data_IF_777908566119
#
_entry.id   IF_777908566119
#
_cell.length_a   1.000
_cell.length_b   1.000
_cell.length_c   1.000
_cell.angle_alpha   90.00
_cell.angle_beta   90.00
_cell.angle_gamma   90.00
#
_symmetry.space_group_name_H-M   'P 1'
#
loop_
_entity.id
_entity.type
_entity.pdbx_description
1 polymer ?
#
# COMPACT_ATOMS: atom_id res chain seq x y z
N UNK A 1 11.54 13.47 11.08
CA UNK A 1 10.96 12.42 10.36
C UNK A 1 12.19 11.48 10.35
N UNK A 2 12.67 10.38 11.18
CA UNK A 2 13.75 9.71 11.11
C UNK A 2 13.29 8.77 10.23
N UNK A 3 14.58 8.50 9.58
CA UNK A 3 14.11 6.24 8.56
C UNK A 3 13.13 5.81 9.19
N UNK A 4 13.87 5.42 10.43
CA UNK A 4 12.60 4.35 11.33
C UNK A 4 11.41 4.75 11.30
N UNK A 5 11.23 5.97 11.39
CA UNK A 5 9.47 6.48 11.17
C UNK A 5 9.00 6.34 9.84
N UNK A 6 10.09 6.70 8.98
CA UNK A 6 9.40 6.90 7.81
C UNK A 6 9.52 5.49 7.60
N UNK A 7 9.96 4.25 7.44
CA UNK A 7 9.78 3.00 7.46
C UNK A 7 8.66 2.17 8.28
N UNK A 8 8.20 2.68 9.41
CA UNK A 8 7.08 2.48 10.13
C UNK A 8 5.68 3.32 8.87
N UNK A 9 6.11 4.43 8.54
CA UNK A 9 4.67 4.87 7.82
C UNK A 9 4.70 3.63 6.59
N UNK A 10 5.53 3.42 6.06
CA UNK A 10 5.68 3.05 4.70
C UNK A 10 5.04 1.56 4.76
N UNK A 11 5.22 0.65 5.50
CA UNK A 11 4.87 -0.59 6.35
C UNK A 11 3.59 -0.42 6.11
N UNK A 12 2.75 0.22 7.00
CA UNK A 12 1.37 1.23 7.21
C UNK A 12 0.51 0.68 5.58
N UNK A 13 1.34 2.02 4.84
CA UNK A 13 0.64 1.88 3.60
C UNK A 13 0.71 0.64 2.77
N UNK A 14 1.92 -0.09 2.63
CA UNK A 14 2.03 -1.67 1.77
C UNK A 14 1.63 -2.29 2.47
N UNK A 15 0.50 -2.62 3.52
CA UNK A 15 -0.16 -3.43 4.07
C UNK A 15 -1.91 -3.08 3.83
N UNK A 16 -2.07 -1.60 3.20
CA UNK A 16 -2.71 -1.00 2.90
C UNK A 16 -3.15 -1.29 1.46
N UNK A 17 -2.07 -1.51 0.80
CA UNK A 17 -2.00 -1.60 -0.66
C UNK A 17 -1.73 -3.24 -1.08
N UNK A 18 -1.51 -3.94 -0.22
CA UNK A 18 -1.67 -5.15 0.08
C UNK A 18 -2.83 -5.91 0.21
N UNK A 19 -4.01 -5.56 0.95
CA UNK A 19 -5.21 -5.53 1.26
C UNK A 19 -5.81 -5.05 0.06
N UNK A 20 -5.85 -4.26 -0.52
CA UNK A 20 -6.60 -3.72 -1.81
C UNK A 20 -6.05 -4.69 -2.95
N UNK A 21 -4.93 -4.96 -3.07
CA UNK A 21 -4.43 -6.02 -4.05
C UNK A 21 -5.54 -7.31 -3.68
N UNK A 22 -5.86 -7.76 -2.60
CA UNK A 22 -6.15 -8.45 -1.61
C UNK A 22 -7.62 -8.81 -2.35
N UNK A 23 -8.31 -7.97 -2.78
CA UNK A 23 -9.46 -7.56 -3.39
C UNK A 23 -10.15 -8.37 -4.66
N UNK A 24 -9.20 -8.42 -5.27
CA UNK A 24 -8.89 -9.05 -6.55
C UNK A 24 -8.72 -10.58 -6.55
N UNK A 25 -8.63 -11.15 -5.58
CA UNK A 25 -7.52 -12.40 -5.72
C UNK A 25 -8.21 -13.44 -7.06
N UNK A 26 -7.97 -14.09 -7.34
CA UNK A 26 -8.43 -15.16 -7.84
C UNK A 26 -8.96 -14.17 -9.71
N UNK A 27 -9.18 -13.11 -9.44
CA UNK A 27 -10.26 -12.40 -10.39
C UNK A 27 -9.84 -11.57 -11.61
N UNK A 28 -8.40 -11.98 -11.45
CA UNK A 28 -7.01 -11.22 -12.56
C UNK A 28 -6.85 -12.08 -13.59
N UNK A 29 -7.54 -13.56 -13.94
CA UNK A 29 -7.01 -14.41 -14.65
C UNK A 29 -5.78 -14.86 -14.66
N UNK A 30 -4.97 -15.19 -15.26
CA UNK A 30 -3.17 -15.26 -15.35
C UNK A 30 -2.37 -13.98 -14.78
N UNK A 31 -3.00 -13.23 -14.96
CA UNK A 31 -2.10 -11.78 -14.08
C UNK A 31 -2.24 -11.84 -12.58
N UNK A 32 -1.48 -11.20 -12.00
CA UNK A 32 -1.13 -11.21 -10.23
C UNK A 32 -1.69 -10.10 -9.93
N UNK A 33 -2.50 -9.87 -8.92
CA UNK A 33 -3.63 -9.25 -8.52
C UNK A 33 -2.59 -7.96 -7.64
N UNK A 34 -3.21 -7.03 -8.01
CA UNK A 34 -2.04 -5.41 -8.22
C UNK A 34 -2.37 -4.62 -7.23
N UNK A 35 -2.26 -4.03 -6.58
CA UNK A 35 -2.86 -2.82 -5.86
C UNK A 35 -1.89 -1.72 -5.27
N UNK A 36 -2.32 -0.33 -6.06
CA UNK A 36 -1.15 0.39 -5.87
C UNK A 36 -2.16 1.71 -5.39
N UNK A 37 -1.34 1.97 -4.34
CA UNK A 37 -1.91 3.42 -3.57
C UNK A 37 -0.90 4.71 -3.72
N UNK A 38 -1.24 5.81 -4.05
CA UNK A 38 -0.62 7.26 -4.00
C UNK A 38 -0.62 7.80 -2.78
N UNK A 39 0.73 8.22 -2.49
CA UNK A 39 0.37 8.67 -0.70
C UNK A 39 0.66 10.34 -0.76
N UNK A 40 0.34 11.55 -0.45
CA UNK A 40 0.08 12.74 -0.81
C UNK A 40 0.52 12.91 1.00
N UNK A 41 1.46 14.14 1.62
CA UNK A 41 1.22 14.89 2.32
C UNK A 41 1.09 15.68 2.20
N UNK A 42 -0.51 16.26 3.36
CA UNK A 42 -0.96 17.73 3.40
C UNK A 42 -0.30 18.07 4.53
N UNK A 43 0.48 17.93 5.38
CA UNK A 43 0.49 18.39 6.79
C UNK A 43 0.25 17.96 7.42
N UNK A 44 -1.22 17.25 7.60
CA UNK A 44 -2.23 17.09 8.53
C UNK A 44 -2.08 15.47 9.36
N UNK A 45 -1.36 14.69 8.49
CA UNK A 45 -1.04 13.61 9.79
C UNK A 45 -1.32 12.06 9.33
#
# INVERSE_FOLDING_TARGET
>A
MTASEQAALDRRFMAAALRLSRKNAGRTATNPSVGTLIVRDDGNG
#
